data_IF_482704825218
#
_entry.id   IF_482704825218
#
_cell.length_a   1.000
_cell.length_b   1.000
_cell.length_c   1.000
_cell.angle_alpha   90.00
_cell.angle_beta   90.00
_cell.angle_gamma   90.00
#
_symmetry.space_group_name_H-M   'P 1'
#
loop_
_entity.id
_entity.type
_entity.pdbx_description
1 polymer ?
#
# COMPACT_ATOMS: atom_id res chain seq x y z
N UNK A 1 33.36 -20.67 -29.33
CA UNK A 1 32.22 -20.91 -28.68
C UNK A 1 32.20 -20.98 -27.15
N UNK A 2 31.57 -20.33 -26.81
CA UNK A 2 31.88 -19.65 -24.92
C UNK A 2 31.02 -20.27 -24.67
N UNK A 3 31.21 -21.43 -23.81
CA UNK A 3 30.57 -22.09 -22.96
C UNK A 3 30.09 -20.64 -21.65
N UNK A 4 28.63 -20.20 -21.67
CA UNK A 4 28.07 -19.10 -20.84
C UNK A 4 27.50 -20.31 -19.29
N UNK A 5 28.75 -20.27 -18.15
CA UNK A 5 28.12 -20.59 -17.06
C UNK A 5 26.66 -20.68 -17.24
N UNK A 6 26.02 -21.63 -16.43
CA UNK A 6 24.62 -21.61 -16.09
C UNK A 6 24.95 -20.56 -14.81
N UNK A 7 23.48 -19.34 -15.13
CA UNK A 7 23.55 -18.58 -14.15
C UNK A 7 22.70 -19.40 -13.30
N UNK A 8 23.09 -19.60 -11.63
CA UNK A 8 21.93 -19.79 -10.93
C UNK A 8 21.55 -18.40 -10.11
N UNK A 9 20.26 -18.46 -9.97
CA UNK A 9 19.70 -17.33 -9.21
C UNK A 9 19.90 -17.44 -8.26
N UNK A 10 20.25 -16.79 -7.39
CA UNK A 10 20.91 -16.93 -5.80
C UNK A 10 19.34 -17.33 -5.56
N UNK A 11 19.44 -18.37 -4.45
CA UNK A 11 18.62 -18.32 -3.44
C UNK A 11 17.85 -16.97 -3.16
N UNK A 12 16.44 -16.97 -3.58
CA UNK A 12 15.85 -15.64 -2.66
C UNK A 12 16.01 -15.12 -1.24
N UNK A 13 16.36 -14.09 -1.67
CA UNK A 13 16.16 -14.06 0.43
C UNK A 13 15.29 -13.70 0.72
N UNK A 14 14.71 -14.14 2.04
CA UNK A 14 12.97 -14.16 2.06
C UNK A 14 11.90 -14.77 0.89
N UNK A 15 11.79 -16.01 1.14
CA UNK A 15 10.43 -16.58 -0.23
C UNK A 15 9.54 -15.51 0.23
N UNK A 16 8.61 -14.59 -1.03
CA UNK A 16 7.42 -14.11 -0.78
C UNK A 16 6.23 -14.45 -0.57
N UNK A 17 5.93 -13.90 0.61
CA UNK A 17 4.37 -14.60 1.11
C UNK A 17 3.81 -13.75 0.83
N UNK A 18 2.79 -13.93 0.09
CA UNK A 18 1.56 -13.23 -0.39
C UNK A 18 1.10 -12.84 0.94
N UNK A 19 0.37 -11.41 0.62
CA UNK A 19 -0.75 -11.14 1.45
C UNK A 19 -1.67 -11.50 1.73
N UNK A 20 -2.26 -12.06 3.10
CA UNK A 20 -3.74 -11.91 3.39
C UNK A 20 -4.52 -10.80 3.95
N UNK A 21 -4.79 -9.89 2.88
CA UNK A 21 -5.74 -9.41 3.32
C UNK A 21 -7.02 -9.03 4.13
N UNK A 22 -7.95 -9.65 3.53
CA UNK A 22 -9.17 -10.43 4.46
C UNK A 22 -8.37 -11.15 5.37
N UNK A 23 -7.67 -11.04 5.95
CA UNK A 23 -7.37 -11.85 7.52
C UNK A 23 -7.11 -10.75 8.09
N UNK A 24 -6.85 -9.56 8.08
CA UNK A 24 -6.13 -8.78 8.59
C UNK A 24 -7.94 -7.96 9.58
N UNK A 25 -7.65 -7.54 10.99
CA UNK A 25 -8.62 -6.97 11.11
C UNK A 25 -9.36 -6.13 10.59
N UNK A 26 -8.35 -5.09 10.40
CA UNK A 26 -8.96 -3.49 9.63
C UNK A 26 -9.59 -4.03 8.42
N UNK A 27 -9.17 -5.43 7.66
CA UNK A 27 -9.69 -5.25 6.43
C UNK A 27 -11.22 -5.82 6.67
N UNK A 28 -11.36 -6.22 7.67
CA UNK A 28 -12.82 -7.47 8.19
C UNK A 28 -13.72 -5.83 8.79
N UNK A 29 -13.11 -5.16 9.27
CA UNK A 29 -13.97 -4.30 9.96
C UNK A 29 -14.70 -3.14 8.88
N UNK A 30 -13.85 -2.59 8.08
CA UNK A 30 -14.32 -2.18 6.63
C UNK A 30 -15.11 -3.17 5.87
N UNK A 31 -14.85 -4.29 5.51
CA UNK A 31 -15.93 -5.23 4.56
C UNK A 31 -17.30 -5.24 5.73
N UNK A 32 -17.18 -5.37 6.76
CA UNK A 32 -18.24 -5.33 7.65
C UNK A 32 -19.23 -4.25 8.10
N UNK A 33 -18.32 -3.31 7.59
CA UNK A 33 -18.93 -1.70 8.52
C UNK A 33 -19.16 -0.88 7.48
N UNK A 34 -18.63 -1.06 5.96
CA UNK A 34 -18.73 0.11 5.56
C UNK A 34 -19.93 0.83 4.86
N UNK A 35 -20.60 -0.01 5.04
CA UNK A 35 -21.92 0.09 3.81
C UNK A 35 -23.17 0.84 5.18
N UNK A 36 -23.02 -0.19 6.17
CA UNK A 36 -23.96 0.59 7.58
C UNK A 36 -23.00 1.90 7.48
N UNK A 37 -21.77 2.52 7.33
CA UNK A 37 -21.77 3.81 7.87
C UNK A 37 -21.98 4.62 6.77
N UNK A 38 -22.03 4.19 5.69
CA UNK A 38 -22.81 5.00 4.70
C UNK A 38 -24.31 5.38 4.86
N UNK A 39 -24.83 4.53 5.06
CA UNK A 39 -26.36 4.68 5.18
C UNK A 39 -26.51 5.67 6.54
N UNK A 40 -25.67 5.57 8.00
CA UNK A 40 -25.57 6.40 8.74
C UNK A 40 -25.29 7.27 8.59
N UNK A 41 -24.29 7.77 7.75
CA UNK A 41 -23.53 9.20 7.68
C UNK A 41 -24.74 9.74 6.53
N UNK A 42 -25.43 9.28 5.75
CA UNK A 42 -26.24 10.08 4.85
C UNK A 42 -27.48 10.51 6.20
N UNK A 43 -28.07 9.33 7.07
CA UNK A 43 -29.18 9.63 7.96
C UNK A 43 -28.66 10.89 8.72
N UNK A 44 -28.14 10.63 9.06
CA UNK A 44 -27.61 11.26 10.83
C UNK A 44 -26.47 12.38 10.42
N UNK A 45 -25.49 12.10 9.62
CA UNK A 45 -24.00 13.15 9.92
C UNK A 45 -24.37 13.86 8.51
N UNK A 46 -25.06 13.87 7.66
CA UNK A 46 -24.97 14.49 6.05
C UNK A 46 -25.34 16.30 7.13
N UNK A 47 -26.42 16.14 7.79
CA UNK A 47 -26.98 17.31 7.87
C UNK A 47 -25.99 18.29 8.37
N UNK A 48 -25.14 17.33 9.18
CA UNK A 48 -23.73 18.67 9.71
C UNK A 48 -22.67 18.76 9.45
N UNK A 49 -22.39 17.53 8.35
CA UNK A 49 -21.07 17.74 8.20
C UNK A 49 -20.76 17.47 6.54
N UNK A 50 -22.01 17.65 5.77
CA UNK A 50 -22.08 17.74 4.16
C UNK A 50 -22.17 15.98 3.94
N UNK A 51 -22.31 15.91 2.57
CA UNK A 51 -21.95 14.61 1.86
C UNK A 51 -20.67 14.20 2.21
N UNK A 52 -20.75 12.51 2.31
CA UNK A 52 -19.53 11.76 2.11
C UNK A 52 -18.94 12.15 0.99
N UNK A 53 -17.39 12.53 0.99
CA UNK A 53 -16.74 12.74 -0.23
C UNK A 53 -16.79 11.41 -1.34
N UNK A 54 -17.28 11.79 -2.17
CA UNK A 54 -17.12 10.59 -3.25
C UNK A 54 -15.18 9.66 -3.66
N UNK A 55 -14.18 10.91 -3.07
CA UNK A 55 -12.87 10.76 -3.00
C UNK A 55 -12.76 9.82 -1.56
N UNK A 56 -13.32 9.45 -0.57
CA UNK A 56 -13.36 8.46 0.19
C UNK A 56 -14.10 7.49 0.46
N UNK A 57 -15.46 7.57 -0.58
CA UNK A 57 -15.61 6.09 -0.89
C UNK A 57 -14.64 4.95 -2.07
N UNK A 58 -14.71 5.53 -2.72
CA UNK A 58 -13.40 4.72 -3.84
C UNK A 58 -12.10 4.88 -3.19
N UNK A 59 -11.40 5.74 -1.82
CA UNK A 59 -10.66 4.94 -1.10
C UNK A 59 -10.61 3.83 -0.49
N UNK A 60 -12.02 3.49 0.30
CA UNK A 60 -12.26 2.33 1.02
C UNK A 60 -12.56 1.16 -0.21
N UNK A 61 -13.23 1.31 -1.33
CA UNK A 61 -13.81 0.20 -2.66
C UNK A 61 -12.24 0.12 -2.82
N UNK A 62 -11.08 0.91 -3.17
CA UNK A 62 -9.90 0.19 -3.80
C UNK A 62 -9.50 -0.27 -2.64
N UNK A 63 -9.14 0.08 -1.51
CA UNK A 63 -8.93 -0.69 -0.53
C UNK A 63 -9.26 -2.45 -0.59
N UNK A 64 -10.33 -2.31 -0.56
CA UNK A 64 -11.03 -3.55 -0.30
C UNK A 64 -10.16 -4.77 -1.49
N UNK A 65 -9.99 -4.02 -2.49
CA UNK A 65 -9.81 -4.46 -3.18
C UNK A 65 -7.97 -4.68 -3.72
N UNK A 66 -7.32 -4.43 -2.49
CA UNK A 66 -5.93 -4.11 -2.44
C UNK A 66 -5.48 -5.25 -2.20
N UNK A 67 -4.56 -5.84 -3.08
CA UNK A 67 -3.51 -7.24 -3.15
C UNK A 67 -4.29 -8.65 -3.07
N UNK A 68 -5.61 -8.37 -3.80
CA UNK A 68 -6.55 -9.59 -4.11
C UNK A 68 -6.61 -9.80 -5.40
N UNK A 69 -5.79 -11.56 -5.82
CA UNK A 69 -5.80 -11.83 -6.85
C UNK A 69 -6.76 -11.28 -7.87
N UNK A 70 -8.13 -12.00 -7.70
CA UNK A 70 -9.69 -11.92 -8.41
C UNK A 70 -9.61 -10.65 -8.27
N UNK A 71 -9.36 -9.26 -7.99
CA UNK A 71 -9.54 -8.26 -7.99
C UNK A 71 -8.42 -7.75 -9.43
N UNK A 72 -7.63 -8.61 -9.73
CA UNK A 72 -6.96 -8.27 -10.68
C UNK A 72 -5.21 -8.67 -10.07
N UNK A 73 -4.27 -8.88 -11.20
CA UNK A 73 -2.92 -9.33 -10.99
C UNK A 73 -1.81 -8.97 -11.86
N UNK A 74 -0.68 -9.04 -11.89
CA UNK A 74 0.39 -9.17 -13.04
C UNK A 74 1.03 -10.67 -13.03
N UNK A 75 1.33 -10.94 -14.00
CA UNK A 75 2.59 -12.34 -14.16
C UNK A 75 3.36 -11.54 -14.22
N UNK A 76 4.25 -12.03 -13.48
CA UNK A 76 5.55 -11.68 -13.63
C UNK A 76 6.61 -13.41 -13.19
N UNK A 77 7.53 -12.95 -14.99
CA UNK A 77 8.04 -14.12 -14.94
C UNK A 77 9.69 -13.50 -15.26
N UNK A 78 10.84 -14.49 -14.80
CA UNK A 78 11.96 -14.89 -15.01
C UNK A 78 12.64 -14.78 -16.80
N UNK A 79 13.06 -14.41 -17.49
CA UNK A 79 13.46 -14.93 -18.96
C UNK A 79 14.47 -15.63 -18.27
N UNK A 80 15.85 -15.33 -17.30
CA UNK A 80 16.78 -16.59 -17.20
C UNK A 80 16.13 -17.96 -16.58
N UNK A 81 15.71 -18.27 -15.64
CA UNK A 81 15.13 -19.45 -14.93
C UNK A 81 13.88 -19.83 -15.50
N UNK A 82 12.98 -19.10 -15.82
CA UNK A 82 11.44 -19.11 -16.43
C UNK A 82 10.64 -19.19 -15.01
N UNK A 83 11.09 -18.85 -13.87
CA UNK A 83 9.84 -19.00 -12.55
C UNK A 83 8.88 -17.92 -12.86
N UNK A 84 7.52 -17.98 -12.27
CA UNK A 84 6.67 -17.41 -12.85
C UNK A 84 6.34 -16.98 -11.56
N UNK A 85 5.29 -15.61 -11.10
CA UNK A 85 4.77 -15.28 -9.98
C UNK A 85 3.78 -14.37 -10.32
N UNK A 86 2.39 -14.61 -9.66
CA UNK A 86 1.72 -13.46 -9.40
C UNK A 86 1.56 -12.50 -8.69
N UNK A 87 1.29 -11.39 -9.24
CA UNK A 87 1.20 -10.04 -7.89
C UNK A 87 -0.20 -9.50 -8.15
N UNK A 88 -0.78 -9.97 -7.50
CA UNK A 88 -2.08 -8.72 -7.02
C UNK A 88 -1.49 -7.24 -7.07
N UNK A 89 -2.99 -6.70 -7.76
CA UNK A 89 -2.65 -5.29 -7.78
C UNK A 89 -2.99 -4.09 -6.61
N UNK A 90 -2.15 -3.43 -6.37
CA UNK A 90 -2.06 -2.59 -5.04
C UNK A 90 -2.91 -1.60 -5.08
N UNK A 91 -4.23 -1.12 -4.08
CA UNK A 91 -4.78 0.15 -4.36
C UNK A 91 -4.03 1.48 -4.11
N UNK A 92 -2.28 1.37 -4.15
CA UNK A 92 -2.13 2.80 -3.96
C UNK A 92 -2.61 3.97 -3.24
N UNK A 93 -3.86 3.74 -2.38
CA UNK A 93 -4.55 4.60 -1.65
C UNK A 93 -3.35 4.99 -0.33
N UNK A 94 -2.90 6.30 -0.19
CA UNK A 94 -2.34 6.69 0.74
C UNK A 94 -2.77 6.87 2.16
N UNK A 95 -2.24 6.62 3.29
CA UNK A 95 -2.81 6.58 4.35
C UNK A 95 -3.58 6.03 5.14
N UNK A 96 -4.77 5.56 4.11
CA UNK A 96 -5.93 4.47 4.54
C UNK A 96 -5.45 2.91 4.90
N UNK A 97 -4.89 2.75 3.33
CA UNK A 97 -4.09 1.38 3.10
C UNK A 97 -2.48 1.11 3.84
N UNK A 98 -2.48 0.75 5.04
CA UNK A 98 -1.19 0.67 5.78
C UNK A 98 0.02 -0.11 4.99
N UNK A 99 -0.44 -1.11 4.50
CA UNK A 99 0.53 -1.80 3.24
C UNK A 99 0.74 -1.07 2.19
N UNK A 100 0.38 -0.82 1.53
CA UNK A 100 0.19 0.50 0.38
C UNK A 100 1.05 1.91 0.55
N UNK A 101 0.58 2.43 2.22
CA UNK A 101 1.52 3.37 3.06
C UNK A 101 3.03 3.12 3.48
N UNK A 102 3.20 1.55 4.29
CA UNK A 102 4.67 1.29 4.34
C UNK A 102 5.13 1.28 3.58
N UNK A 103 4.83 0.61 2.09
CA UNK A 103 5.73 0.25 0.90
C UNK A 103 6.30 1.35 0.47
N UNK A 104 5.37 2.54 0.74
CA UNK A 104 5.91 3.99 0.10
C UNK A 104 6.52 4.72 0.91
N UNK A 105 6.43 4.54 2.38
CA UNK A 105 7.29 4.74 3.17
C UNK A 105 9.18 4.65 2.91
N UNK A 106 8.81 3.15 2.79
CA UNK A 106 10.09 2.30 2.60
C UNK A 106 10.75 3.09 1.30
N UNK A 107 10.10 3.11 0.29
CA UNK A 107 10.71 3.90 -1.05
C UNK A 107 11.24 4.92 -1.07
N UNK A 108 10.37 5.89 -0.15
CA UNK A 108 11.05 7.55 -0.07
C UNK A 108 11.98 7.69 1.05
N UNK A 109 12.25 6.43 1.99
CA UNK A 109 13.28 6.56 3.38
C UNK A 109 14.55 5.79 2.50
N UNK A 110 14.79 5.48 1.30
CA UNK A 110 15.50 4.70 0.76
C UNK A 110 15.99 5.91 -0.59
N UNK A 111 14.74 6.45 -0.53
CA UNK A 111 15.06 7.54 -1.79
C UNK A 111 16.26 8.72 -0.72
N UNK A 112 15.43 8.91 -0.07
CA UNK A 112 16.23 10.33 0.44
C UNK A 112 17.92 9.74 1.61
N UNK A 113 17.80 8.84 1.78
CA UNK A 113 19.18 8.26 2.42
C UNK A 113 19.99 8.20 1.53
N UNK A 114 19.80 7.86 0.02
CA UNK A 114 20.87 7.51 -0.99
C UNK A 114 21.16 8.70 -1.35
N UNK A 115 19.73 9.60 -1.96
CA UNK A 115 19.95 10.91 -2.78
C UNK A 115 20.05 11.86 -2.71
N UNK A 116 19.26 12.17 -1.22
CA UNK A 116 19.28 13.12 -0.40
C UNK A 116 20.15 13.73 0.79
N UNK A 117 19.79 13.05 1.35
CA UNK A 117 20.72 12.86 2.80
C UNK A 117 21.82 12.65 2.41
N UNK A 118 23.17 13.64 3.18
CA UNK A 118 24.41 13.72 3.28
C UNK A 118 24.92 12.47 4.21
N UNK A 119 26.20 12.08 4.06
CA UNK A 119 26.33 10.97 5.26
C UNK A 119 27.11 12.12 6.63
N UNK A 120 25.95 13.07 7.22
CA UNK A 120 26.75 13.87 8.13
C UNK A 120 25.67 13.47 9.63
N UNK A 121 26.59 13.59 10.82
CA UNK A 121 24.85 13.75 11.45
C UNK A 121 23.58 14.63 11.59
N UNK A 122 22.49 14.38 11.22
CA UNK A 122 21.42 14.77 11.03
C UNK A 122 20.67 15.37 12.23
N UNK A 123 19.96 16.58 12.54
CA UNK A 123 18.68 17.04 13.23
C UNK A 123 17.88 17.66 13.02
N UNK A 124 16.19 16.84 13.58
CA UNK A 124 15.20 18.03 13.46
C UNK A 124 14.78 18.83 14.48
N UNK A 125 14.48 20.03 13.39
CA UNK A 125 13.66 20.95 14.75
C UNK A 125 12.25 21.04 13.99
N UNK A 126 11.72 20.82 15.41
CA UNK A 126 10.02 21.11 14.90
C UNK A 126 9.79 22.38 15.43
N UNK A 127 9.27 23.33 14.77
CA UNK A 127 8.48 24.46 14.75
C UNK A 127 7.43 24.86 14.74
N UNK A 128 6.22 24.78 16.44
CA UNK A 128 4.45 25.00 15.64
C UNK A 128 4.35 26.27 16.25
N UNK A 129 3.89 26.92 14.82
CA UNK A 129 2.92 28.40 15.07
C UNK A 129 1.99 27.68 15.65
N UNK A 130 1.32 28.62 16.87
CA UNK A 130 -0.33 28.03 17.02
C UNK A 130 -1.15 28.70 16.40
N UNK A 131 -2.07 28.30 15.98
CA UNK A 131 -3.29 28.92 14.91
C UNK A 131 -3.93 29.71 15.75
N UNK A 132 -4.09 30.93 15.22
CA UNK A 132 -4.80 32.38 16.09
C UNK A 132 -6.74 31.71 15.81
N UNK A 133 -7.05 31.90 16.86
CA UNK A 133 -8.68 31.80 16.44
C UNK A 133 -9.33 32.78 16.21
#
# INVERSE_FOLDING_TARGET
MDARAPVVCPPAPAVYQPRRPRETPLYRLVEDHFETLVRVHEEEFQPRYGRLRHAARRAVEKFLDCGILESGFARVRCDRCRAEFLVAFSCKVRIFCPSCHAKRLEVWADWLEHELLYAVPHRQYVFTVPKRV
#
